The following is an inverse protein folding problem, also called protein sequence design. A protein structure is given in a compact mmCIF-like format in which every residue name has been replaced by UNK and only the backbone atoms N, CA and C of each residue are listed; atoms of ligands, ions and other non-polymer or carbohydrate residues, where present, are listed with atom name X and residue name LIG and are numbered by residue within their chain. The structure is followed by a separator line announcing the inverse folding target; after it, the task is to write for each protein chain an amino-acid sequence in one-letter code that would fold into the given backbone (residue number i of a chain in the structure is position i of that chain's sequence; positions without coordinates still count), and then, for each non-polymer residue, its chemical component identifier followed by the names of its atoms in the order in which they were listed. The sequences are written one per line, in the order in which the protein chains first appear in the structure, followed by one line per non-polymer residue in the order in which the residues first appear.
data_IF_182927024481
#
_entry.id   IF_182927024481
#
_cell.length_a   1.000
_cell.length_b   1.000
_cell.length_c   1.000
_cell.angle_alpha   90.00
_cell.angle_beta   90.00
_cell.angle_gamma   90.00
#
_symmetry.space_group_name_H-M   'P 1'
#
loop_
_entity.id
_entity.type
_entity.pdbx_description
1 polymer ?
#
# COMPACT_ATOMS: atom_id res chain seq x y z
N UNK A 1 -4.81 -9.02 -12.59
CA UNK A 1 -3.62 -8.69 -12.22
C UNK A 1 -3.72 -7.39 -11.80
N UNK A 2 -3.21 -7.38 -10.72
CA UNK A 2 -4.02 -6.31 -9.87
C UNK A 2 -2.36 -4.89 -10.40
N UNK A 3 -2.89 -3.54 -10.61
CA UNK A 3 -2.47 -2.37 -11.15
C UNK A 3 -2.71 -1.14 -10.46
N UNK A 4 -1.10 -1.53 -9.21
CA UNK A 4 -1.28 -0.25 -8.24
C UNK A 4 -0.72 1.23 -9.00
N UNK A 5 -1.36 2.21 -8.65
CA UNK A 5 -0.62 3.60 -9.45
C UNK A 5 0.66 3.91 -8.35
N UNK A 6 1.95 4.69 -8.64
CA UNK A 6 2.78 4.86 -8.07
C UNK A 6 2.61 6.36 -7.06
N UNK A 7 2.43 6.54 -6.18
CA UNK A 7 2.12 8.15 -5.52
C UNK A 7 1.71 7.79 -4.27
N UNK A 8 1.28 8.72 -3.43
CA UNK A 8 1.04 8.77 -2.17
C UNK A 8 -0.63 8.03 -2.10
N UNK A 9 -0.44 7.30 -0.56
CA UNK A 9 -1.81 6.70 -0.24
C UNK A 9 -1.99 7.23 1.49
N UNK A 10 -3.31 6.92 1.36
CA UNK A 10 -3.75 7.37 2.50
C UNK A 10 -3.71 5.86 3.43
N UNK A 11 -3.24 5.09 4.99
CA UNK A 11 -4.30 4.41 5.37
C UNK A 11 -5.06 4.73 6.07
N UNK A 12 -6.57 3.84 6.12
CA UNK A 12 -7.87 3.80 6.67
C UNK A 12 -7.66 4.58 8.01
N UNK A 13 -6.23 4.18 8.60
CA UNK A 13 -6.00 4.68 9.99
C UNK A 13 -5.35 5.85 10.38
N UNK A 14 -5.21 6.79 9.15
CA UNK A 14 -4.48 8.18 8.71
C UNK A 14 -3.23 8.23 8.54
N UNK A 15 -2.22 7.27 8.64
CA UNK A 15 -0.82 7.26 7.92
C UNK A 15 -0.82 7.16 6.81
N UNK A 16 0.01 8.05 5.76
CA UNK A 16 -0.03 8.51 5.07
C UNK A 16 1.43 7.30 4.19
N UNK A 17 1.52 6.80 2.74
CA UNK A 17 2.39 6.29 2.83
C UNK A 17 2.97 6.62 0.90
N UNK A 18 4.30 6.49 0.43
CA UNK A 18 4.29 6.60 -1.14
C UNK A 18 4.65 5.18 -1.53
N UNK A 19 3.89 4.94 -2.56
CA UNK A 19 4.03 3.54 -3.37
C UNK A 19 5.52 4.15 -4.27
N UNK A 20 6.53 3.34 -4.20
CA UNK A 20 7.68 4.24 -4.99
C UNK A 20 8.14 2.65 -6.07
N UNK A 21 7.21 1.27 -6.04
CA UNK A 21 6.69 0.71 -7.04
C UNK A 21 6.65 -0.17 -6.87
N UNK A 22 6.93 -1.56 -7.36
CA UNK A 22 6.90 -3.09 -7.22
C UNK A 22 7.83 -4.16 -8.10
N UNK A 23 8.04 -5.37 -7.08
CA UNK A 23 8.39 -5.98 -6.93
C UNK A 23 7.66 -7.17 -7.21
N UNK A 24 8.87 -8.17 -7.27
CA UNK A 24 8.16 -9.49 -6.74
C UNK A 24 9.24 -10.35 -6.13
N UNK A 25 8.42 -11.68 -5.21
CA UNK A 25 9.32 -12.11 -4.01
C UNK A 25 9.92 -13.17 -4.66
N UNK A 26 11.16 -12.69 -4.20
CA UNK A 26 12.52 -13.54 -4.66
C UNK A 26 12.17 -15.44 -4.46
N UNK A 27 11.04 -15.58 -4.29
CA UNK A 27 10.72 -17.02 -4.12
C UNK A 27 9.59 -17.50 -4.38
N UNK A 28 8.26 -16.68 -4.20
CA UNK A 28 7.29 -17.45 -4.99
C UNK A 28 6.85 -16.34 -5.77
N UNK A 29 7.73 -15.29 -6.29
CA UNK A 29 7.65 -14.86 -7.94
C UNK A 29 6.17 -14.14 -7.58
N UNK A 30 5.47 -13.72 -6.41
CA UNK A 30 4.34 -13.22 -5.83
C UNK A 30 4.69 -11.56 -5.87
N UNK A 31 3.71 -10.55 -6.72
CA UNK A 31 3.78 -9.53 -6.82
C UNK A 31 3.74 -8.38 -5.11
N UNK A 32 4.98 -7.95 -4.84
CA UNK A 32 4.66 -7.18 -3.81
C UNK A 32 4.55 -5.66 -4.44
N UNK A 33 4.46 -4.69 -2.97
CA UNK A 33 4.06 -3.20 -3.27
C UNK A 33 5.19 -2.92 -2.55
N UNK A 34 6.25 -1.94 -3.08
CA UNK A 34 7.64 -1.11 -2.59
C UNK A 34 6.77 0.46 -2.07
N UNK A 35 6.80 0.39 -0.59
CA UNK A 35 6.45 1.72 -0.39
C UNK A 35 6.94 2.08 0.83
N UNK A 36 7.15 3.44 1.16
CA UNK A 36 7.82 4.52 2.03
C UNK A 36 6.80 4.96 2.72
N UNK A 37 7.36 5.05 4.40
CA UNK A 37 6.10 5.30 5.21
C UNK A 37 6.36 6.98 5.66
N UNK A 38 5.52 8.01 5.46
CA UNK A 38 5.46 9.07 5.50
C UNK A 38 5.54 9.34 6.65
N UNK A 39 6.20 9.05 7.98
CA UNK A 39 6.03 9.21 9.23
C UNK A 39 7.06 8.56 9.77
N UNK A 40 7.40 8.76 11.20
CA UNK A 40 8.73 8.14 11.80
C UNK A 40 9.70 8.16 10.78
N UNK A 41 11.01 7.34 10.91
CA UNK A 41 11.92 7.52 10.19
C UNK A 41 11.64 7.29 8.34
N UNK A 42 10.33 6.87 7.76
CA UNK A 42 10.07 6.98 6.47
C UNK A 42 11.65 5.28 5.81
N UNK A 43 11.01 4.58 6.53
CA UNK A 43 11.71 2.98 6.39
C UNK A 43 10.89 3.08 4.88
N UNK A 44 11.69 1.69 4.05
CA UNK A 44 10.83 0.98 3.17
C UNK A 44 10.24 0.25 3.20
N UNK A 45 8.85 -0.34 2.91
CA UNK A 45 8.55 -1.74 3.67
C UNK A 45 7.97 -2.27 2.65
N UNK A 46 7.46 -3.74 2.22
CA UNK A 46 6.73 -4.39 1.39
C UNK A 46 5.75 -4.94 1.65
N UNK A 47 4.48 -5.20 0.59
CA UNK A 47 3.26 -5.62 1.15
C UNK A 47 3.23 -6.40 0.32
N UNK A 48 2.41 -8.03 -0.01
CA UNK A 48 1.82 -8.53 -0.92
C UNK A 48 0.73 -7.81 -1.94
N UNK A 49 0.59 -7.18 -3.49
CA UNK A 49 -0.18 -6.76 -4.23
C UNK A 49 -1.64 -6.94 -3.58
N UNK A 50 -1.82 -8.05 -3.20
CA UNK A 50 -3.66 -8.71 -3.25
C UNK A 50 -3.74 -8.20 -1.77
N UNK A 51 -2.98 -7.52 -1.28
CA UNK A 51 -3.58 -7.22 0.08
C UNK A 51 -3.67 -5.75 0.20
N UNK A 52 -2.32 -4.88 -0.70
CA UNK A 52 -3.08 -3.70 -0.87
C UNK A 52 -4.18 -2.66 -1.31
N UNK A 53 -4.67 -4.11 -2.15
CA UNK A 53 -5.90 -3.63 -2.56
C UNK A 53 -7.05 -3.84 -1.33
N UNK A 54 -6.76 -4.42 -0.87
CA UNK A 54 -7.89 -5.18 0.09
C UNK A 54 -9.20 -4.14 0.67
N UNK A 55 -10.21 -4.25 0.65
CA UNK A 55 -11.11 -3.69 0.85
C UNK A 55 -11.35 -3.71 2.79
N UNK A 56 -11.44 -2.80 3.87
CA UNK A 56 -11.88 -3.00 4.70
C UNK A 56 -13.49 -2.47 5.79
N UNK A 57 -13.80 -3.37 6.73
CA UNK A 57 -15.14 -2.54 6.68
C UNK A 57 -15.48 -2.82 8.15
N UNK A 58 -14.69 -1.73 8.81
CA UNK A 58 -14.99 -1.69 10.76
C UNK A 58 -14.52 -0.45 11.42
N UNK A 59 -14.90 -0.35 12.26
CA UNK A 59 -15.04 1.37 13.26
C UNK A 59 -15.88 2.06 12.31
N UNK A 60 -16.58 1.70 11.74
CA UNK A 60 -17.35 2.78 10.97
C UNK A 60 -16.84 3.47 9.64
N UNK A 61 -15.66 2.31 9.37
CA UNK A 61 -15.07 2.47 7.21
C UNK A 61 -15.06 1.73 7.07
N UNK A 62 -16.17 1.77 5.57
CA UNK A 62 -15.76 0.83 4.81
C UNK A 62 -15.17 1.64 3.35
N UNK A 63 -14.21 0.85 2.57
CA UNK A 63 -13.49 1.22 1.75
C UNK A 63 -12.20 0.43 1.92
N UNK A 64 -11.31 0.95 0.62
CA UNK A 64 -10.08 0.19 0.61
C UNK A 64 -9.08 0.60 1.82
N UNK A 65 -7.54 -0.39 2.44
CA UNK A 65 -7.23 -0.09 3.13
C UNK A 65 -6.38 1.22 2.46
N UNK A 66 -5.82 1.05 1.39
CA UNK A 66 -4.77 2.20 0.83
C UNK A 66 -5.84 3.05 0.12
N UNK A 67 -6.17 4.41 0.12
CA UNK A 67 -6.85 5.03 -1.00
C UNK A 67 -5.46 6.31 -1.27
N UNK A 68 -5.72 5.71 -2.69
CA UNK A 68 -4.84 6.74 -3.50
C UNK A 68 -5.28 8.38 -3.10
N UNK A 69 -4.18 9.17 -2.91
CA UNK A 69 -4.33 10.39 -2.54
C UNK A 69 -3.74 11.47 -3.44
N UNK A 70 -3.00 11.38 -4.41
CA UNK A 70 -2.10 11.91 -5.36
C UNK A 70 -0.70 11.77 -5.67
N UNK A 71 -0.34 12.30 -6.03
CA UNK A 71 1.34 12.08 -5.95
C UNK A 71 2.03 12.77 -4.93
#
# INVERSE_FOLDING_TARGET
MTEIKIGRYRHFKGNEYQVVGMARHSETMEEMVVYRALYGEGGLWVRPAHMWSEQVDRDGYSGPRFAYIGD
#
